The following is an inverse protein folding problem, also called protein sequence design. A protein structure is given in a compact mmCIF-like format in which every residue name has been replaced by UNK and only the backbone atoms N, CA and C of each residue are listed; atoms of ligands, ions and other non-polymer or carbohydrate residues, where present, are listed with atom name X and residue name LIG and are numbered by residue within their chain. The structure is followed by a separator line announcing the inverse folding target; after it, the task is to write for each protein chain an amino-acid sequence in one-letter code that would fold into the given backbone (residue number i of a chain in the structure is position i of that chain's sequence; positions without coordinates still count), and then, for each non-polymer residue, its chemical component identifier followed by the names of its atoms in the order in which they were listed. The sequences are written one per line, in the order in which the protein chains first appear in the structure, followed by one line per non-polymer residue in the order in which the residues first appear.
data_IF_241671510255
#
_entry.id   IF_241671510255
#
_cell.length_a   1.000
_cell.length_b   1.000
_cell.length_c   1.000
_cell.angle_alpha   90.00
_cell.angle_beta   90.00
_cell.angle_gamma   90.00
#
_symmetry.space_group_name_H-M   'P 1'
#
loop_
_entity.id
_entity.type
_entity.pdbx_description
1 polymer ?
#
# COMPACT_ATOMS: atom_id res chain seq x y z
N UNK A 1 2.12 -32.23 0.87
CA UNK A 1 3.02 -31.45 1.10
C UNK A 1 2.46 -30.26 1.49
N UNK A 2 2.55 -29.25 2.63
CA UNK A 2 2.14 -28.29 2.84
C UNK A 2 3.23 -27.38 2.86
N UNK A 3 3.44 -26.67 1.90
CA UNK A 3 4.11 -25.29 2.01
C UNK A 3 3.73 -24.46 2.21
N UNK A 4 2.47 -23.92 3.28
CA UNK A 4 1.85 -22.86 3.47
C UNK A 4 2.05 -22.24 4.92
N UNK A 5 3.33 -22.75 5.59
CA UNK A 5 3.43 -22.13 7.16
C UNK A 5 4.81 -21.52 7.00
N UNK A 6 4.78 -20.16 6.88
CA UNK A 6 6.27 -19.14 6.74
C UNK A 6 6.47 -19.20 8.43
N UNK A 7 8.06 -20.03 8.07
CA UNK A 7 8.42 -19.83 9.34
C UNK A 7 8.98 -21.97 9.39
N UNK A 8 8.06 -22.63 9.05
CA UNK A 8 7.83 -23.53 9.18
C UNK A 8 9.78 -24.33 9.00
N UNK A 9 10.43 -24.13 8.31
CA UNK A 9 11.76 -24.46 7.90
C UNK A 9 12.82 -24.37 9.07
N UNK A 10 12.65 -23.26 9.86
CA UNK A 10 13.53 -22.42 10.59
C UNK A 10 13.25 -23.58 12.22
N UNK A 11 11.55 -24.17 12.36
CA UNK A 11 11.11 -24.59 13.29
C UNK A 11 11.80 -25.96 13.37
N UNK A 12 11.83 -26.47 12.23
CA UNK A 12 12.01 -28.27 11.74
C UNK A 12 13.73 -28.17 11.83
N UNK A 13 14.54 -26.97 11.70
CA UNK A 13 15.76 -27.24 12.14
C UNK A 13 16.32 -26.81 13.52
N UNK A 14 15.56 -26.80 14.79
CA UNK A 14 16.30 -26.48 15.48
C UNK A 14 16.41 -25.54 15.85
N UNK A 15 16.48 -24.48 15.24
CA UNK A 15 17.27 -22.87 15.53
C UNK A 15 16.29 -21.62 15.97
N UNK A 16 16.77 -21.04 17.29
CA UNK A 16 15.93 -19.79 17.30
C UNK A 16 15.67 -18.47 16.63
N UNK A 17 16.41 -18.50 15.21
CA UNK A 17 16.23 -17.48 14.61
C UNK A 17 14.87 -18.19 13.68
N UNK A 18 14.33 -19.17 13.87
CA UNK A 18 12.93 -19.36 12.90
C UNK A 18 11.80 -18.54 13.67
N UNK A 19 12.01 -18.38 15.08
CA UNK A 19 11.28 -17.23 16.29
C UNK A 19 11.41 -16.08 16.36
N UNK A 20 12.43 -15.84 15.46
CA UNK A 20 12.54 -14.17 15.37
C UNK A 20 11.79 -13.70 13.57
N UNK A 21 11.90 -14.60 12.78
CA UNK A 21 11.46 -14.17 11.54
C UNK A 21 9.87 -14.80 11.51
N UNK A 22 9.29 -15.30 12.44
CA UNK A 22 8.34 -15.42 12.34
C UNK A 22 7.61 -14.29 13.50
N UNK A 23 8.13 -14.11 14.69
CA UNK A 23 7.63 -12.43 15.17
C UNK A 23 7.83 -11.23 14.39
N UNK A 24 8.87 -11.08 13.35
CA UNK A 24 9.05 -9.83 12.36
C UNK A 24 8.12 -9.78 11.24
N UNK A 25 7.78 -11.21 11.02
CA UNK A 25 6.46 -11.34 10.25
C UNK A 25 5.04 -11.39 10.88
N UNK A 26 4.53 -11.52 12.19
CA UNK A 26 4.00 -11.28 13.03
C UNK A 26 3.44 -9.80 12.74
N UNK A 27 4.51 -9.05 13.36
CA UNK A 27 4.78 -7.44 13.48
C UNK A 27 4.28 -6.61 11.98
N UNK A 28 4.85 -7.12 11.11
CA UNK A 28 4.08 -6.56 9.77
C UNK A 28 2.72 -7.19 9.17
N UNK A 29 2.45 -8.47 9.94
CA UNK A 29 1.01 -8.55 9.13
C UNK A 29 -0.12 -7.68 9.99
N UNK A 30 0.32 -7.80 11.76
CA UNK A 30 -0.40 -6.87 12.31
C UNK A 30 -0.37 -5.24 12.15
N UNK A 31 0.84 -4.26 11.40
CA UNK A 31 1.29 -3.24 10.89
C UNK A 31 0.13 -3.43 9.42
N UNK A 32 0.05 -4.17 8.80
CA UNK A 32 -0.36 -4.23 7.18
C UNK A 32 -2.03 -4.17 7.62
N UNK A 33 -2.69 -4.73 8.78
CA UNK A 33 -4.07 -5.13 8.95
C UNK A 33 -4.26 -3.42 9.56
N UNK A 34 -3.54 -2.89 10.29
CA UNK A 34 -3.78 -1.96 10.95
C UNK A 34 -4.03 -0.65 10.38
N UNK A 35 -3.11 -0.44 9.05
CA UNK A 35 -3.55 0.16 8.47
C UNK A 35 -4.12 0.08 6.83
N UNK A 36 -4.18 -1.42 6.71
CA UNK A 36 -5.32 -1.27 5.34
C UNK A 36 -6.54 -1.04 5.87
N UNK A 37 -6.85 -1.23 7.34
CA UNK A 37 -8.63 -1.30 7.60
C UNK A 37 -8.36 0.64 7.76
N UNK A 38 -8.01 0.80 8.41
CA UNK A 38 -7.95 2.51 8.11
C UNK A 38 -7.84 3.14 6.81
N UNK A 39 -7.04 3.04 6.42
CA UNK A 39 -7.22 3.09 4.83
C UNK A 39 -8.43 3.14 3.73
N UNK A 40 -9.17 1.82 4.35
CA UNK A 40 -10.22 1.42 3.53
C UNK A 40 -11.34 2.21 4.47
N UNK A 41 -11.61 2.39 5.65
CA UNK A 41 -11.89 3.26 6.18
C UNK A 41 -12.04 4.90 5.78
N UNK A 42 -11.23 5.33 5.81
CA UNK A 42 -11.11 6.74 5.05
C UNK A 42 -11.46 6.91 3.45
N UNK A 43 -11.07 5.59 2.73
CA UNK A 43 -11.65 5.74 1.41
C UNK A 43 -12.60 5.66 0.96
N UNK A 44 -13.37 4.96 2.32
CA UNK A 44 -14.97 5.04 1.95
C UNK A 44 -15.73 6.48 2.58
N UNK A 45 -14.96 6.96 3.82
CA UNK A 45 -15.48 8.65 4.59
C UNK A 45 -15.30 9.87 2.84
N UNK A 46 -14.19 9.31 2.31
CA UNK A 46 -13.94 10.72 1.19
C UNK A 46 -14.68 10.60 -0.16
N UNK A 47 -15.06 8.97 -0.10
CA UNK A 47 -15.92 8.60 -1.69
C UNK A 47 -17.45 9.36 -0.82
N UNK A 48 -18.21 8.75 -0.07
CA UNK A 48 -19.17 9.22 0.57
C UNK A 48 -19.29 11.08 1.17
N UNK A 49 -18.34 11.37 0.98
CA UNK A 49 -18.11 13.09 0.84
C UNK A 49 -18.08 13.25 -0.25
N UNK A 50 -17.81 12.83 -1.43
CA UNK A 50 -17.77 13.57 -2.52
C UNK A 50 -19.01 13.27 -3.19
N UNK A 51 -19.76 11.96 -3.05
CA UNK A 51 -21.18 11.78 -3.20
C UNK A 51 -22.22 12.85 -2.90
N UNK A 52 -21.92 13.16 -1.38
CA UNK A 52 -22.50 14.60 -1.15
C UNK A 52 -22.49 16.34 -1.91
N UNK A 53 -21.13 15.94 -2.21
CA UNK A 53 -20.51 17.52 -2.72
C UNK A 53 -20.09 17.96 -3.82
N UNK A 54 -19.91 16.80 -4.55
CA UNK A 54 -19.80 16.80 -5.91
C UNK A 54 -20.81 16.21 -7.23
N UNK A 55 -21.71 17.25 -7.92
CA UNK A 55 -22.40 16.88 -8.39
C UNK A 55 -21.92 16.21 -10.35
N UNK A 56 -22.07 15.43 -11.05
CA UNK A 56 -21.58 15.27 -12.72
C UNK A 56 -22.82 16.34 -13.34
N UNK A 57 -23.98 16.42 -13.26
CA UNK A 57 -24.95 17.28 -13.68
C UNK A 57 -24.80 18.71 -13.44
N UNK A 58 -24.32 19.13 -12.72
CA UNK A 58 -24.06 20.74 -12.39
C UNK A 58 -22.72 20.50 -13.37
N UNK A 59 -21.38 19.63 -13.05
CA UNK A 59 -20.28 19.83 -13.82
C UNK A 59 -20.66 19.98 -15.08
N UNK A 60 -21.36 19.31 -15.99
CA UNK A 60 -21.87 18.87 -17.49
C UNK A 60 -22.23 20.29 -18.02
N UNK A 61 -23.41 20.72 -17.07
CA UNK A 61 -24.22 22.13 -17.38
C UNK A 61 -23.55 23.06 -17.59
N UNK A 62 -22.50 23.48 -16.27
CA UNK A 62 -21.96 24.32 -16.53
C UNK A 62 -20.33 24.38 -17.36
N UNK A 63 -19.48 23.07 -17.96
CA UNK A 63 -18.98 22.73 -19.24
C UNK A 63 -19.62 23.46 -20.53
N UNK A 64 -20.75 23.36 -20.54
CA UNK A 64 -21.15 23.92 -21.95
C UNK A 64 -21.62 25.46 -21.53
N UNK A 65 -22.11 25.71 -20.34
CA UNK A 65 -22.94 26.62 -20.62
C UNK A 65 -21.49 27.77 -20.70
N UNK A 66 -19.81 27.71 -20.38
CA UNK A 66 -18.87 27.81 -20.74
C UNK A 66 -18.04 27.95 -21.90
N UNK A 67 -18.53 26.97 -22.99
CA UNK A 67 -17.91 27.03 -23.92
C UNK A 67 -16.56 25.64 -23.85
N UNK A 68 -16.90 24.78 -22.72
CA UNK A 68 -15.30 24.43 -22.48
C UNK A 68 -15.74 22.81 -22.41
N UNK A 69 -16.69 22.46 -22.83
CA UNK A 69 -17.32 21.14 -22.81
C UNK A 69 -16.47 20.05 -23.74
N UNK A 70 -15.94 18.99 -23.53
CA UNK A 70 -15.22 17.87 -23.70
C UNK A 70 -16.05 17.14 -23.82
N UNK A 71 -16.68 16.02 -24.97
CA UNK A 71 -17.26 15.04 -25.01
C UNK A 71 -16.29 13.63 -24.32
N UNK A 72 -14.53 13.78 -24.79
CA UNK A 72 -13.44 12.67 -24.47
C UNK A 72 -13.73 12.96 -22.89
N UNK A 73 -13.98 13.96 -21.96
CA UNK A 73 -13.96 14.27 -20.47
C UNK A 73 -15.13 13.36 -20.16
N UNK A 74 -16.39 13.70 -21.01
CA UNK A 74 -17.63 13.79 -20.49
C UNK A 74 -17.57 11.90 -20.85
N UNK A 75 -17.20 11.31 -21.52
CA UNK A 75 -17.47 10.13 -21.80
C UNK A 75 -16.67 8.98 -20.44
N UNK A 76 -15.25 9.83 -20.77
CA UNK A 76 -14.07 9.38 -19.36
C UNK A 76 -14.43 9.15 -18.24
N UNK A 77 -15.10 9.54 -17.96
CA UNK A 77 -15.35 10.31 -16.08
C UNK A 77 -17.11 9.48 -15.88
N UNK A 78 -17.64 9.14 -16.86
CA UNK A 78 -18.74 7.76 -16.61
C UNK A 78 -18.47 6.66 -16.73
N UNK A 79 -16.99 6.42 -17.97
CA UNK A 79 -16.52 4.89 -17.87
C UNK A 79 -15.45 4.76 -16.22
N UNK A 80 -15.09 5.78 -15.72
CA UNK A 80 -14.45 5.76 -14.40
C UNK A 80 -15.65 5.47 -13.43
N UNK A 81 -16.84 5.96 -13.67
CA UNK A 81 -17.89 6.18 -12.90
C UNK A 81 -18.11 4.48 -12.52
N UNK A 82 -18.34 3.79 -13.68
CA UNK A 82 -19.03 2.15 -13.76
C UNK A 82 -18.03 1.32 -13.80
N UNK A 83 -16.73 1.76 -14.27
CA UNK A 83 -15.51 0.37 -13.98
C UNK A 83 -14.54 0.58 -13.22
N UNK A 84 -14.17 1.94 -12.71
CA UNK A 84 -13.03 2.07 -12.15
C UNK A 84 -13.29 3.68 -10.72
N UNK A 85 -14.36 2.96 -10.31
CA UNK A 85 -14.60 4.09 -8.50
C UNK A 85 -13.41 4.69 -8.09
N UNK A 86 -12.18 3.81 -8.24
CA UNK A 86 -10.92 4.61 -7.77
C UNK A 86 -10.37 5.26 -8.64
N UNK A 87 -10.46 5.53 -9.78
CA UNK A 87 -9.71 6.34 -10.68
C UNK A 87 -10.93 7.46 -10.93
N UNK A 88 -12.13 7.35 -10.62
CA UNK A 88 -13.40 8.45 -10.88
C UNK A 88 -12.94 9.39 -9.68
N UNK A 89 -12.96 8.78 -8.44
CA UNK A 89 -12.92 9.43 -7.23
C UNK A 89 -11.84 10.25 -7.02
N UNK A 90 -10.34 9.64 -7.81
CA UNK A 90 -9.20 10.25 -7.92
C UNK A 90 -9.08 11.46 -8.90
N UNK A 91 -9.80 11.59 -9.85
CA UNK A 91 -9.82 12.44 -10.64
C UNK A 91 -11.08 13.63 -10.09
N UNK A 92 -12.29 13.78 -10.13
CA UNK A 92 -12.84 14.30 -9.59
C UNK A 92 -11.79 15.55 -8.62
N UNK A 93 -11.33 14.92 -7.60
CA UNK A 93 -10.16 15.44 -6.48
C UNK A 93 -9.24 16.60 -7.30
N UNK A 94 -8.41 15.90 -7.89
CA UNK A 94 -6.98 15.93 -9.10
C UNK A 94 -7.45 16.99 -9.64
N UNK A 95 -8.10 16.48 -10.91
CA UNK A 95 -7.97 17.11 -12.12
C UNK A 95 -8.97 18.91 -12.08
N UNK A 96 -8.39 19.91 -12.84
CA UNK A 96 -8.96 21.04 -12.65
C UNK A 96 -10.13 21.15 -13.17
N UNK A 97 -10.39 20.42 -14.64
CA UNK A 97 -11.99 20.27 -15.66
C UNK A 97 -12.81 20.03 -14.55
N UNK A 98 -12.56 19.11 -13.49
CA UNK A 98 -13.94 18.66 -12.35
C UNK A 98 -14.09 19.73 -11.57
N UNK A 99 -13.86 20.77 -11.32
CA UNK A 99 -13.95 21.59 -10.38
C UNK A 99 -15.26 22.06 -10.29
N UNK A 100 -16.04 22.47 -11.49
CA UNK A 100 -17.31 23.03 -11.63
C UNK A 100 -18.27 22.17 -10.98
N UNK A 101 -18.39 21.03 -10.80
CA UNK A 101 -19.21 19.66 -10.55
C UNK A 101 -18.98 19.86 -8.76
N UNK A 102 -17.96 20.67 -8.02
CA UNK A 102 -18.01 20.93 -6.91
C UNK A 102 -18.65 21.96 -6.36
N UNK A 103 -19.09 21.60 -5.38
CA UNK A 103 -20.20 23.17 -4.34
C UNK A 103 -19.25 23.93 -3.97
N UNK A 104 -18.17 23.45 -3.72
CA UNK A 104 -17.02 25.00 -2.97
C UNK A 104 -15.58 24.29 -3.15
N UNK A 105 -14.59 25.35 -2.91
CA UNK A 105 -13.14 25.06 -3.00
C UNK A 105 -12.89 24.22 -1.64
N UNK A 106 -13.71 24.52 -0.74
CA UNK A 106 -13.73 23.83 0.82
C UNK A 106 -13.96 22.81 0.87
N UNK A 107 -14.97 22.66 -0.26
CA UNK A 107 -15.35 21.21 0.32
C UNK A 107 -14.10 20.37 -0.80
N UNK A 108 -14.04 20.19 -1.48
CA UNK A 108 -13.12 19.70 -2.83
C UNK A 108 -11.52 19.88 -1.64
N UNK A 109 -11.52 21.04 -1.00
CA UNK A 109 -9.84 20.45 -0.52
C UNK A 109 -9.83 20.00 0.86
N UNK A 110 -11.22 19.50 1.48
CA UNK A 110 -11.56 18.57 2.36
C UNK A 110 -11.31 17.65 2.22
N UNK A 111 -12.49 17.24 1.15
CA UNK A 111 -11.93 15.59 0.31
C UNK A 111 -10.62 15.46 -0.10
N UNK A 112 -9.80 16.00 -0.55
CA UNK A 112 -8.19 15.96 -0.81
C UNK A 112 -7.92 15.35 0.44
N UNK A 113 -8.09 16.40 1.72
CA UNK A 113 -7.36 16.09 2.74
C UNK A 113 -7.46 14.78 3.24
N UNK A 114 -9.40 13.83 2.89
CA UNK A 114 -9.35 13.30 3.69
C UNK A 114 -8.75 11.54 2.65
N UNK A 115 -9.01 12.28 1.44
CA UNK A 115 -8.08 11.11 0.52
C UNK A 115 -6.50 11.20 0.43
N UNK A 116 -5.78 11.55 0.70
CA UNK A 116 -4.76 12.03 1.41
C UNK A 116 -4.30 11.34 2.41
N UNK A 117 -5.26 11.50 3.71
CA UNK A 117 -5.27 10.42 4.74
C UNK A 117 -5.18 9.25 4.09
N UNK A 118 -6.05 8.61 3.83
CA UNK A 118 -6.38 7.45 3.20
C UNK A 118 -5.35 6.69 2.06
N UNK A 119 -5.14 7.50 1.20
CA UNK A 119 -3.62 7.10 0.27
C UNK A 119 -2.46 6.97 1.34
N UNK A 120 -2.06 7.77 2.39
CA UNK A 120 -0.78 7.58 3.03
C UNK A 120 -1.33 6.11 4.17
N UNK A 121 -2.28 5.59 4.91
CA UNK A 121 -2.50 4.21 5.35
C UNK A 121 -2.22 3.60 4.39
N UNK A 122 -2.97 3.32 3.20
CA UNK A 122 -2.61 2.32 2.19
C UNK A 122 -1.22 2.13 1.91
N UNK A 123 -0.36 3.15 1.21
CA UNK A 123 1.04 3.45 1.59
C UNK A 123 1.65 2.60 2.54
N UNK A 124 1.67 2.94 3.86
CA UNK A 124 1.85 2.21 5.09
C UNK A 124 1.71 0.68 4.64
N UNK A 125 0.44 0.23 4.53
CA UNK A 125 0.31 -0.95 4.35
C UNK A 125 0.92 -1.57 3.52
N UNK A 126 0.98 -1.87 2.24
CA UNK A 126 2.04 -1.97 1.17
C UNK A 126 3.16 -1.54 1.36
N UNK A 127 4.05 -0.95 2.49
CA UNK A 127 5.32 -0.97 3.05
C UNK A 127 5.29 -1.37 4.16
N UNK A 128 4.15 -2.51 5.18
CA UNK A 128 4.50 -3.76 6.05
C UNK A 128 4.26 -4.85 5.35
N UNK A 129 3.51 -4.93 4.15
CA UNK A 129 3.12 -6.14 3.22
C UNK A 129 5.01 -6.20 2.53
N UNK A 130 5.71 -5.27 1.86
CA UNK A 130 6.87 -5.49 1.16
C UNK A 130 7.90 -5.82 2.43
N UNK A 131 7.92 -5.17 3.53
CA UNK A 131 8.68 -5.76 4.63
C UNK A 131 8.56 -7.75 5.24
N UNK A 132 7.43 -7.86 5.12
CA UNK A 132 6.98 -9.20 5.28
C UNK A 132 7.12 -10.18 4.03
N UNK A 133 7.05 -9.53 2.79
CA UNK A 133 7.70 -10.31 1.53
C UNK A 133 9.34 -10.32 1.80
N UNK A 134 10.01 -9.57 1.90
CA UNK A 134 11.64 -9.13 1.98
C UNK A 134 11.85 -10.44 2.97
N UNK A 135 11.52 -9.80 4.19
CA UNK A 135 11.93 -11.02 5.52
C UNK A 135 11.85 -12.81 5.14
N UNK A 136 10.50 -13.03 4.07
CA UNK A 136 10.32 -14.19 3.85
C UNK A 136 11.19 -14.70 2.66
N UNK A 137 11.07 -14.24 1.87
CA UNK A 137 12.67 -14.09 0.71
C UNK A 137 13.88 -14.43 1.60
N UNK A 138 14.50 -13.74 2.61
CA UNK A 138 15.53 -13.48 3.14
C UNK A 138 15.72 -14.93 4.13
N UNK A 139 14.07 -15.05 4.81
CA UNK A 139 14.42 -16.36 5.25
C UNK A 139 14.21 -17.51 4.95
N UNK A 140 13.71 -17.70 3.28
CA UNK A 140 13.97 -18.67 2.67
C UNK A 140 15.25 -19.43 2.00
N UNK A 141 16.30 -18.43 1.74
CA UNK A 141 17.67 -18.33 1.61
C UNK A 141 18.44 -18.51 2.39
N UNK A 142 18.37 -18.48 3.62
CA UNK A 142 19.39 -18.77 5.18
C UNK A 142 18.72 -20.87 4.99
N UNK A 143 17.17 -20.72 5.05
CA UNK A 143 17.47 -21.97 5.38
C UNK A 143 17.78 -22.93 4.06
N UNK A 144 17.66 -22.63 2.72
CA UNK A 144 18.31 -23.34 1.76
C UNK A 144 20.11 -23.56 1.99
N UNK A 145 20.64 -22.76 2.69
CA UNK A 145 21.84 -22.30 2.96
C UNK A 145 22.40 -23.35 4.02
N UNK A 146 21.59 -23.07 5.16
CA UNK A 146 21.74 -23.97 6.64
C UNK A 146 21.58 -25.07 6.03
N UNK A 147 20.32 -25.97 5.40
CA UNK A 147 20.26 -27.37 4.57
C UNK A 147 21.10 -27.73 3.67
N UNK A 148 22.06 -26.90 2.86
CA UNK A 148 23.44 -27.20 1.78
C UNK A 148 24.19 -27.64 2.90
N UNK A 149 24.71 -26.69 4.04
CA UNK A 149 26.22 -26.98 4.74
C UNK A 149 25.90 -28.29 5.71
N UNK A 150 24.66 -28.09 5.84
CA UNK A 150 24.44 -29.84 6.20
C UNK A 150 24.77 -31.52 5.60
N UNK A 151 24.75 -30.55 4.22
CA UNK A 151 24.59 -31.61 3.00
C UNK A 151 25.85 -31.57 2.35
N UNK A 152 26.67 -31.23 2.78
CA UNK A 152 28.15 -31.43 1.85
C UNK A 152 27.97 -30.82 0.87
N UNK A 153 27.67 -29.26 0.82
CA UNK A 153 28.11 -28.96 -0.58
C UNK A 153 28.03 -27.46 -0.78
N UNK A 154 28.96 -27.14 -0.51
CA UNK A 154 29.35 -25.28 -0.63
C UNK A 154 29.14 -24.79 -2.00
N UNK A 155 28.28 -23.37 -2.16
CA UNK A 155 28.47 -22.01 -3.00
C UNK A 155 28.83 -21.01 -2.13
N UNK A 156 30.06 -20.74 -3.40
CA UNK A 156 31.22 -19.66 -2.86
C UNK A 156 30.65 -18.64 -1.62
N UNK A 157 31.61 -18.52 -0.37
CA UNK A 157 31.60 -17.84 0.57
C UNK A 157 31.34 -16.59 0.16
N UNK A 158 30.71 -15.61 -0.80
CA UNK A 158 30.62 -14.58 -0.93
C UNK A 158 29.16 -14.32 -1.49
N UNK A 159 28.23 -14.54 -1.50
CA UNK A 159 27.03 -14.40 -1.44
C UNK A 159 26.49 -13.22 -0.35
N UNK A 160 26.98 -11.95 -0.71
CA UNK A 160 25.91 -10.90 0.09
C UNK A 160 24.86 -9.97 -0.51
N UNK A 161 23.63 -10.62 0.24
CA UNK A 161 22.45 -10.13 -0.81
C UNK A 161 22.12 -8.94 0.37
N UNK A 162 22.61 -7.10 -0.32
CA UNK A 162 22.31 -6.13 0.51
C UNK A 162 20.87 -5.62 -0.30
N UNK A 163 20.12 -5.53 0.39
CA UNK A 163 18.54 -4.91 0.40
C UNK A 163 19.21 -3.39 0.73
N UNK A 164 18.68 -2.13 0.31
CA UNK A 164 18.67 -0.90 0.36
C UNK A 164 17.52 -0.47 0.13
N UNK A 165 16.62 -0.16 1.05
CA UNK A 165 14.78 0.68 1.22
C UNK A 165 15.09 1.29 1.53
N UNK A 166 14.26 2.14 0.59
CA UNK A 166 14.65 4.04 1.45
C UNK A 166 12.93 4.44 1.01
N UNK A 167 12.42 4.47 2.67
CA UNK A 167 10.97 4.78 3.16
C UNK A 167 11.28 6.00 3.39
N UNK A 168 10.40 6.78 3.03
CA UNK A 168 10.23 8.42 3.77
C UNK A 168 9.81 7.61 5.59
N UNK A 169 10.42 8.63 6.53
CA UNK A 169 9.37 8.37 7.93
C UNK A 169 8.44 8.69 7.85
N UNK A 170 7.29 7.84 8.73
CA UNK A 170 6.21 7.69 8.89
C UNK A 170 5.72 8.42 9.31
N UNK A 171 4.29 9.68 8.55
CA UNK A 171 3.94 10.85 9.27
C UNK A 171 4.09 10.66 10.86
N UNK A 172 4.12 11.23 11.39
CA UNK A 172 4.10 11.99 13.28
C UNK A 172 3.89 11.72 14.30
N UNK A 173 2.61 10.91 13.81
CA UNK A 173 2.27 10.11 15.49
C UNK A 173 1.41 9.08 15.22
N UNK A 174 2.74 7.67 15.51
CA UNK A 174 2.78 6.49 15.89
C UNK A 174 3.76 5.63 15.13
N UNK A 175 5.33 5.69 15.30
CA UNK A 175 6.07 4.98 14.41
C UNK A 175 7.05 3.83 14.62
N UNK A 176 6.57 2.74 14.55
CA UNK A 176 7.62 1.19 14.48
C UNK A 176 7.79 1.77 13.25
N UNK A 177 9.34 1.88 13.49
CA UNK A 177 10.83 1.92 12.28
C UNK A 177 11.31 0.37 12.76
N UNK A 178 11.50 -0.77 11.66
CA UNK A 178 12.34 -1.59 11.52
C UNK A 178 13.38 -1.88 10.71
N UNK A 179 14.86 -1.68 11.55
CA UNK A 179 16.07 -1.49 10.66
C UNK A 179 16.65 -3.20 10.50
N UNK A 180 16.14 -4.10 9.69
CA UNK A 180 16.37 -5.62 9.86
C UNK A 180 18.32 -5.34 9.19
N UNK A 181 19.06 -5.57 10.03
CA UNK A 181 20.72 -5.70 9.75
C UNK A 181 20.98 -7.12 9.88
N UNK A 182 20.86 -7.93 9.29
CA UNK A 182 21.45 -9.28 9.23
C UNK A 182 22.52 -9.77 8.76
N UNK A 183 24.04 -9.79 9.73
CA UNK A 183 25.43 -10.38 9.31
C UNK A 183 24.93 -11.61 9.47
N UNK A 184 25.27 -11.97 8.21
CA UNK A 184 25.24 -14.03 8.52
C UNK A 184 27.07 -13.86 8.70
N UNK A 185 27.10 -14.52 9.63
CA UNK A 185 28.46 -15.96 9.91
C UNK A 185 28.18 -16.85 9.95
#
# INVERSE_FOLDING_TARGET
MNLAIPGSGHLYAGEKRGLVNLGLEGVAWAAYLYYHDRGKSKEKEFETYADGHWDYNSWKTQEINNGTYDPAADSLILYFHDHNKQQYYEDIGKISTYWSGWDSQDNRNFYRGIRAHSNNFLKNAHTALAGAFVNRVVSAVDVLQLMKHRGGASLGNDTQVRFKMHTKPFARDNAFGFVVTKRLR
#
